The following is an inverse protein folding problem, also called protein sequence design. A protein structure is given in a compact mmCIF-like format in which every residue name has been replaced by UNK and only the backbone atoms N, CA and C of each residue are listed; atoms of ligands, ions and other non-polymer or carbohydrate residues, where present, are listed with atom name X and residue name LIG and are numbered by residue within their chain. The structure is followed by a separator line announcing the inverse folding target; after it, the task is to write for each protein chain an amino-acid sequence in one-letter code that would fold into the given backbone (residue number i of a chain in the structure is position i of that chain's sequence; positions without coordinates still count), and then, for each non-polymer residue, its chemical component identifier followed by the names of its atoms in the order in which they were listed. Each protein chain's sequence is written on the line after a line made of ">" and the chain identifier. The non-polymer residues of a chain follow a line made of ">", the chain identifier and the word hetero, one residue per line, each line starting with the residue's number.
data_IF_162320149150
#
_entry.id   IF_162320149150
#
_cell.length_a   1.000
_cell.length_b   1.000
_cell.length_c   1.000
_cell.angle_alpha   90.00
_cell.angle_beta   90.00
_cell.angle_gamma   90.00
#
_symmetry.space_group_name_H-M   'P 1'
#
loop_
_entity.id
_entity.type
_entity.pdbx_description
1 polymer ?
#
# COMPACT_ATOMS: atom_id res chain seq x y z
N UNK A 1 -7.13 2.40 17.20
CA UNK A 1 -5.68 1.38 17.76
C UNK A 1 -5.75 2.07 19.27
N UNK A 2 -4.99 3.26 19.02
CA UNK A 2 -4.72 4.31 20.57
C UNK A 2 -5.53 4.61 20.94
N UNK A 3 -6.69 4.52 20.71
CA UNK A 3 -7.88 4.35 21.46
C UNK A 3 -8.11 3.28 22.50
N UNK A 4 -8.35 2.21 21.93
CA UNK A 4 -8.54 1.02 22.36
C UNK A 4 -7.27 0.40 23.36
N UNK A 5 -6.26 0.84 23.30
CA UNK A 5 -4.84 0.34 23.99
C UNK A 5 -5.07 1.22 24.93
N UNK A 6 -5.07 2.45 24.97
CA UNK A 6 -5.47 3.54 25.94
C UNK A 6 -6.53 3.20 27.20
N UNK A 7 -7.65 2.86 26.42
CA UNK A 7 -9.37 2.65 27.31
C UNK A 7 -9.14 1.46 27.55
N UNK A 8 -8.74 0.51 27.17
CA UNK A 8 -9.64 -0.78 27.50
C UNK A 8 -8.32 -1.40 27.77
N UNK A 9 -6.90 -1.40 27.63
CA UNK A 9 -5.54 -1.92 28.10
C UNK A 9 -4.99 -1.23 29.12
N UNK A 10 -5.75 -0.20 29.20
CA UNK A 10 -4.56 0.80 30.24
C UNK A 10 -3.40 1.15 30.06
N UNK A 11 -2.38 0.93 29.05
CA UNK A 11 -1.61 0.72 28.24
C UNK A 11 -1.16 2.42 27.95
N UNK A 12 -0.75 2.95 29.08
CA UNK A 12 0.08 4.61 28.98
C UNK A 12 1.49 4.52 28.01
N UNK A 13 0.60 4.26 26.49
CA UNK A 13 1.44 4.29 25.50
C UNK A 13 2.44 5.53 25.57
N UNK A 14 2.12 6.81 25.90
CA UNK A 14 2.10 8.31 25.88
C UNK A 14 3.75 8.02 27.09
N UNK A 15 3.29 7.10 28.23
CA UNK A 15 5.25 7.22 29.52
C UNK A 15 5.54 6.58 28.51
N UNK A 16 5.68 5.80 28.00
CA UNK A 16 6.97 4.75 27.28
C UNK A 16 6.91 5.10 26.07
N UNK A 17 8.04 5.90 25.59
CA UNK A 17 8.33 6.46 24.03
C UNK A 17 9.28 5.21 23.42
N UNK A 18 9.68 4.12 24.26
CA UNK A 18 10.35 3.22 23.81
C UNK A 18 9.48 2.00 23.30
N UNK A 19 8.32 1.73 24.00
CA UNK A 19 7.68 0.87 23.79
C UNK A 19 6.57 1.00 22.28
N UNK A 20 6.42 2.12 22.02
CA UNK A 20 5.74 2.92 20.86
C UNK A 20 6.67 2.35 19.43
N UNK A 21 8.24 2.64 20.02
CA UNK A 21 8.79 2.63 18.52
C UNK A 21 9.02 1.12 18.27
N UNK A 22 8.90 0.07 19.62
CA UNK A 22 8.83 -1.56 18.97
C UNK A 22 8.16 -2.04 17.92
N UNK A 23 6.48 -1.62 17.44
CA UNK A 23 6.02 -2.24 16.32
C UNK A 23 6.79 -1.43 15.15
N UNK A 24 7.01 -0.29 14.94
CA UNK A 24 7.56 0.08 13.42
C UNK A 24 8.98 -0.12 13.44
N UNK A 25 9.81 -0.54 14.75
CA UNK A 25 11.34 -0.97 14.41
C UNK A 25 10.86 -2.26 13.66
N UNK A 26 10.13 -3.32 14.38
CA UNK A 26 9.80 -4.79 14.17
C UNK A 26 9.33 -4.88 12.49
N UNK A 27 8.22 -3.55 11.90
CA UNK A 27 8.22 -3.23 10.67
C UNK A 27 9.47 -3.31 9.64
N UNK A 28 10.01 -2.59 10.09
CA UNK A 28 11.31 -2.03 9.66
C UNK A 28 11.95 -3.71 8.96
N UNK A 29 12.55 -3.98 9.97
CA UNK A 29 13.50 -4.78 9.90
C UNK A 29 12.28 -6.42 8.82
N UNK A 30 10.98 -6.87 9.54
CA UNK A 30 10.26 -7.42 8.85
C UNK A 30 10.11 -7.14 7.19
N UNK A 31 10.08 -5.76 6.77
CA UNK A 31 10.06 -5.28 5.54
C UNK A 31 11.16 -5.92 4.74
N UNK A 32 13.02 -5.40 5.22
CA UNK A 32 14.36 -5.72 4.88
C UNK A 32 13.90 -7.16 4.17
N UNK A 33 13.91 -7.62 5.31
CA UNK A 33 13.43 -9.26 4.72
C UNK A 33 12.72 -10.17 4.35
N UNK A 34 11.64 -9.32 4.12
CA UNK A 34 10.22 -10.31 2.64
C UNK A 34 11.11 -9.20 1.55
N UNK A 35 10.93 -7.98 1.48
CA UNK A 35 12.14 -7.72 0.73
C UNK A 35 13.08 -8.77 -0.06
N UNK A 36 14.12 -8.77 0.44
CA UNK A 36 15.37 -9.84 0.01
C UNK A 36 14.74 -11.62 0.18
N UNK A 37 13.87 -11.89 0.62
CA UNK A 37 13.29 -13.01 0.27
C UNK A 37 12.75 -13.20 -0.93
N UNK A 38 11.48 -12.05 -1.27
CA UNK A 38 11.25 -11.92 -2.33
C UNK A 38 11.97 -11.82 -3.56
N UNK A 39 12.95 -10.92 -3.53
CA UNK A 39 13.82 -10.80 -4.63
C UNK A 39 14.87 -11.74 -5.15
N UNK A 40 14.92 -12.78 -3.76
CA UNK A 40 16.07 -13.89 -4.04
C UNK A 40 14.90 -14.91 -4.46
N UNK A 41 13.93 -14.83 -4.03
CA UNK A 41 12.62 -16.14 -4.96
C UNK A 41 12.62 -15.66 -6.46
N UNK A 42 12.63 -13.81 -6.99
CA UNK A 42 12.29 -14.08 -8.35
C UNK A 42 13.35 -14.20 -9.11
N UNK A 43 14.70 -13.77 -8.64
CA UNK A 43 16.23 -14.34 -8.96
C UNK A 43 16.29 -15.90 -9.86
N UNK A 44 15.71 -16.59 -9.00
CA UNK A 44 15.85 -18.35 -8.73
C UNK A 44 14.84 -18.18 -9.82
N UNK A 45 14.14 -17.49 -10.50
CA UNK A 45 12.56 -18.24 -11.12
C UNK A 45 11.93 -18.92 -10.72
N UNK A 46 11.92 -18.90 -9.34
CA UNK A 46 10.97 -19.76 -8.39
C UNK A 46 9.33 -19.56 -8.69
N UNK A 47 9.20 -18.28 -9.04
CA UNK A 47 7.49 -17.76 -9.47
C UNK A 47 8.02 -16.80 -10.22
N UNK A 48 6.30 -16.25 -11.12
CA UNK A 48 6.75 -15.49 -11.98
C UNK A 48 6.23 -14.19 -11.03
N UNK A 49 6.83 -12.69 -11.66
CA UNK A 49 6.52 -11.53 -10.95
C UNK A 49 4.88 -11.31 -9.89
N UNK A 50 4.06 -11.78 -11.05
CA UNK A 50 2.48 -11.88 -10.61
C UNK A 50 2.30 -12.65 -9.31
N UNK A 51 2.72 -13.93 -9.20
CA UNK A 51 2.21 -14.54 -8.16
C UNK A 51 3.37 -14.42 -6.52
N UNK A 52 4.67 -13.80 -6.91
CA UNK A 52 5.14 -13.35 -5.96
C UNK A 52 4.69 -12.07 -4.92
N UNK A 53 4.29 -10.96 -5.70
CA UNK A 53 3.16 -9.57 -5.61
C UNK A 53 2.16 -10.21 -4.79
N UNK A 54 1.51 -10.98 -5.53
CA UNK A 54 0.20 -11.77 -4.37
C UNK A 54 0.62 -12.53 -3.21
N UNK A 55 1.68 -13.52 -2.95
CA UNK A 55 1.89 -14.31 -1.93
C UNK A 55 2.32 -12.36 -1.00
N UNK A 56 2.86 -11.89 -1.09
CA UNK A 56 3.71 -10.80 -0.72
C UNK A 56 2.19 -9.94 0.17
N UNK A 57 1.45 -9.31 -0.92
CA UNK A 57 0.10 -8.92 -0.67
C UNK A 57 -0.37 -9.83 -0.06
N UNK A 58 -0.68 -10.86 -0.05
CA UNK A 58 -1.81 -11.80 0.75
C UNK A 58 -0.86 -11.89 2.20
N UNK A 59 0.10 -11.84 2.51
CA UNK A 59 0.75 -12.08 4.02
C UNK A 59 0.74 -10.95 4.34
N UNK A 60 0.84 -9.60 3.65
CA UNK A 60 0.80 -8.61 4.19
C UNK A 60 -1.03 -8.15 4.96
N UNK A 61 -2.09 -8.63 3.95
CA UNK A 61 -3.58 -8.35 4.84
C UNK A 61 -4.27 -9.64 5.54
N UNK A 62 -3.92 -10.36 5.48
CA UNK A 62 -4.30 -11.84 5.64
C UNK A 62 -3.56 -12.25 7.20
N UNK A 63 -2.49 -11.92 7.19
CA UNK A 63 -1.57 -11.95 8.32
C UNK A 63 -2.66 -10.67 9.45
N UNK A 64 -2.49 -9.29 9.12
CA UNK A 64 -3.08 -8.87 9.63
C UNK A 64 -4.58 -9.21 10.66
N UNK A 65 -5.08 -9.66 9.68
CA UNK A 65 -6.67 -9.80 9.50
C UNK A 65 -7.03 -10.88 10.62
N UNK A 66 -6.31 -12.01 10.27
CA UNK A 66 -6.37 -12.97 10.94
C UNK A 66 -5.63 -12.56 12.84
N UNK A 67 -4.43 -11.63 13.03
CA UNK A 67 -4.20 -11.09 13.98
C UNK A 67 -4.99 -9.83 14.44
N UNK A 68 -5.87 -9.59 14.18
CA UNK A 68 -7.33 -9.02 14.51
C UNK A 68 -8.22 -9.50 15.24
N UNK A 69 -8.86 -10.70 14.20
CA UNK A 69 -9.73 -11.50 15.00
C UNK A 69 -9.11 -12.17 16.47
N UNK A 70 -7.96 -12.68 16.06
CA UNK A 70 -7.09 -13.33 17.76
C UNK A 70 -7.38 -11.94 18.27
N UNK A 71 -6.98 -11.10 17.91
CA UNK A 71 -7.57 -9.20 18.84
C UNK A 71 -8.86 -9.53 19.64
N UNK A 72 -9.78 -9.69 18.88
CA UNK A 72 -11.19 -10.03 19.12
C UNK A 72 -11.16 -10.68 20.04
N UNK A 73 -10.88 -12.20 20.39
CA UNK A 73 -10.99 -13.18 21.10
C UNK A 73 -10.27 -12.99 22.19
N UNK A 74 -9.22 -12.31 22.82
CA UNK A 74 -8.43 -11.70 23.53
C UNK A 74 -8.87 -11.80 24.75
N UNK A 75 -8.30 -12.35 26.04
CA UNK A 75 -9.21 -12.08 27.62
C UNK A 75 -8.11 -11.07 27.60
N UNK A 76 -9.04 -10.40 28.64
CA UNK A 76 -9.09 -8.90 29.31
C UNK A 76 -7.61 -9.11 30.06
N UNK A 77 -7.27 -10.17 30.71
CA UNK A 77 -6.56 -10.85 31.94
C UNK A 77 -5.02 -10.51 31.48
N UNK A 78 -4.58 -10.74 30.52
CA UNK A 78 -3.36 -10.45 29.53
C UNK A 78 -2.64 -9.16 28.84
N UNK A 79 -2.21 -8.37 29.00
CA UNK A 79 -1.84 -7.30 28.44
C UNK A 79 -0.80 -7.71 27.38
N UNK A 80 0.08 -8.89 28.05
CA UNK A 80 1.30 -9.37 26.67
C UNK A 80 0.77 -9.90 25.27
N UNK A 81 -0.28 -10.63 25.78
CA UNK A 81 -0.96 -11.06 24.49
C UNK A 81 -1.48 -10.54 23.32
N UNK A 82 -2.22 -9.15 23.43
CA UNK A 82 -2.50 -8.23 22.54
C UNK A 82 -1.78 -7.49 21.84
N UNK A 83 -0.92 -6.76 22.98
CA UNK A 83 0.51 -6.11 22.31
C UNK A 83 1.44 -6.99 21.93
N UNK A 84 1.64 -7.91 21.45
CA UNK A 84 2.19 -9.45 20.50
C UNK A 84 1.86 -9.07 19.55
N UNK A 85 0.83 -9.68 19.64
CA UNK A 85 -0.56 -9.57 17.96
C UNK A 85 -0.23 -8.28 17.51
N UNK A 86 -0.14 -7.28 18.23
CA UNK A 86 0.01 -5.83 17.30
C UNK A 86 0.90 -5.81 16.87
N UNK A 87 2.29 -5.73 17.58
CA UNK A 87 3.53 -6.02 16.88
C UNK A 87 3.94 -6.68 15.24
N UNK A 88 2.98 -8.26 15.87
CA UNK A 88 2.67 -9.18 14.91
C UNK A 88 2.33 -8.75 13.59
N UNK A 89 1.08 -7.95 13.72
CA UNK A 89 0.44 -7.51 12.83
C UNK A 89 0.82 -6.90 11.75
N UNK A 90 1.72 -5.62 12.54
CA UNK A 90 2.45 -4.51 11.76
C UNK A 90 3.92 -4.44 10.94
N UNK A 91 3.87 -6.11 11.50
CA UNK A 91 5.32 -6.25 11.28
C UNK A 91 5.07 -7.36 9.89
N UNK A 92 4.31 -7.97 10.00
CA UNK A 92 3.27 -7.96 8.41
C UNK A 92 3.07 -7.61 7.32
N UNK A 93 2.27 -6.27 8.30
CA UNK A 93 2.34 -5.19 6.85
C UNK A 93 3.37 -4.65 5.98
N UNK A 94 4.40 -4.83 6.84
CA UNK A 94 5.42 -4.15 6.15
C UNK A 94 5.47 -5.21 4.85
N UNK A 95 5.11 -6.41 4.49
CA UNK A 95 4.98 -6.82 3.76
C UNK A 95 4.18 -6.54 2.09
N UNK A 96 3.66 -5.00 2.82
CA UNK A 96 3.08 -4.49 1.85
C UNK A 96 3.47 -3.96 0.44
N UNK A 97 4.76 -3.77 1.23
CA UNK A 97 5.75 -2.83 0.44
C UNK A 97 6.43 -3.83 -0.95
N UNK A 98 6.28 -4.95 -0.94
CA UNK A 98 7.05 -5.87 -1.79
C UNK A 98 5.53 -6.82 -2.44
N UNK A 99 4.54 -6.07 -2.60
CA UNK A 99 3.08 -6.73 -2.79
C UNK A 99 2.33 -5.58 -3.72
N UNK A 100 1.59 -4.79 -3.15
CA UNK A 100 0.79 -3.74 -4.19
C UNK A 100 1.54 -2.56 -4.39
N UNK A 101 2.57 -2.15 -3.48
CA UNK A 101 3.45 -0.34 -4.33
C UNK A 101 4.51 -0.49 -5.38
N UNK A 102 5.00 -2.37 -5.08
CA UNK A 102 5.96 -2.45 -6.34
C UNK A 102 4.99 -3.40 -7.51
N UNK A 103 4.10 -3.51 -7.37
CA UNK A 103 3.55 -3.70 -8.44
C UNK A 103 2.49 -2.54 -9.39
N UNK A 104 2.53 -1.65 -8.74
CA UNK A 104 2.38 -0.11 -9.64
C UNK A 104 3.06 -0.02 -10.87
N UNK A 105 4.59 -0.04 -10.19
CA UNK A 105 6.08 -0.01 -11.06
C UNK A 105 5.85 -1.12 -12.39
N UNK A 106 5.99 -2.22 -11.83
CA UNK A 106 5.84 -3.79 -12.72
C UNK A 106 4.87 -4.13 -13.68
N UNK A 107 3.32 -3.09 -13.44
CA UNK A 107 2.11 -3.10 -14.42
C UNK A 107 2.87 -1.72 -15.38
N UNK A 108 3.47 -0.23 -15.10
CA UNK A 108 3.47 0.33 -16.36
C UNK A 108 4.44 1.26 -15.33
N UNK A 109 6.12 0.90 -16.34
CA UNK A 109 6.87 1.96 -15.54
C UNK A 109 6.69 3.09 -15.87
N UNK A 110 5.85 3.61 -17.27
CA UNK A 110 5.82 4.95 -17.72
C UNK A 110 4.65 5.85 -16.89
N UNK A 111 3.93 5.07 -16.58
CA UNK A 111 2.91 5.43 -15.66
C UNK A 111 2.68 5.19 -14.37
N UNK A 112 3.79 4.94 -13.79
CA UNK A 112 3.86 4.40 -12.34
C UNK A 112 3.46 5.75 -10.97
N UNK A 113 4.01 6.74 -11.67
CA UNK A 113 3.74 7.76 -10.60
C UNK A 113 2.54 8.43 -10.88
N UNK A 114 1.66 8.18 -12.03
CA UNK A 114 0.46 8.68 -11.82
C UNK A 114 -0.26 7.49 -11.46
N UNK A 115 -0.56 6.45 -11.76
CA UNK A 115 -1.00 5.00 -11.02
C UNK A 115 -1.15 5.14 -9.86
N UNK A 116 -0.21 5.46 -8.85
CA UNK A 116 0.37 5.47 -7.85
C UNK A 116 -0.18 6.61 -7.06
N UNK A 117 -0.19 7.66 -7.84
CA UNK A 117 -1.14 9.34 -7.65
C UNK A 117 -2.69 8.65 -6.63
N UNK A 118 -3.15 8.28 -8.17
CA UNK A 118 -4.79 8.01 -7.97
C UNK A 118 -4.88 7.13 -6.80
N UNK A 119 -4.02 6.02 -6.74
CA UNK A 119 -4.55 5.10 -5.55
C UNK A 119 -4.17 5.83 -4.62
N UNK A 120 -3.17 6.33 -4.30
CA UNK A 120 -2.96 7.43 -3.25
C UNK A 120 -3.93 8.23 -2.56
N UNK A 121 -4.82 9.08 -3.63
CA UNK A 121 -6.04 9.73 -3.95
C UNK A 121 -7.20 8.56 -2.94
N UNK A 122 -7.47 7.80 -3.49
CA UNK A 122 -8.44 6.87 -3.17
C UNK A 122 -7.96 6.41 -1.71
N UNK A 123 -6.50 6.06 -1.56
CA UNK A 123 -6.64 5.95 -0.29
C UNK A 123 -7.02 6.52 1.11
N UNK A 124 -6.25 7.91 0.47
CA UNK A 124 -6.76 8.81 1.54
C UNK A 124 -8.16 9.41 1.96
N UNK A 125 -8.97 8.91 0.98
CA UNK A 125 -10.41 8.74 0.87
C UNK A 125 -11.32 8.11 1.81
N UNK A 126 -10.80 6.84 1.58
CA UNK A 126 -10.97 5.97 2.43
C UNK A 126 -10.18 5.61 4.19
N UNK A 127 -9.35 6.66 3.60
CA UNK A 127 -8.93 7.09 5.40
C UNK A 127 -9.36 7.94 6.42
N UNK A 128 -10.16 8.53 5.88
CA UNK A 128 -11.54 9.78 6.56
C UNK A 128 -12.12 8.86 7.06
N UNK A 129 -12.85 7.90 5.60
CA UNK A 129 -14.08 7.44 5.64
C UNK A 129 -14.38 6.01 7.08
N UNK A 130 -13.07 5.51 6.93
CA UNK A 130 -12.79 4.61 8.07
C UNK A 130 -13.23 4.67 9.71
N UNK A 131 -12.25 5.73 10.10
CA UNK A 131 -12.68 6.13 11.48
C UNK A 131 -14.23 6.58 11.68
N UNK A 132 -15.22 7.11 10.87
CA UNK A 132 -16.52 8.03 11.13
C UNK A 132 -16.92 6.32 11.05
N UNK A 133 -16.73 5.28 10.23
CA UNK A 133 -17.68 3.97 10.08
C UNK A 133 -17.62 3.55 11.27
N UNK A 134 -16.24 3.20 11.61
CA UNK A 134 -16.08 2.70 13.29
C UNK A 134 -16.53 3.43 14.40
N UNK A 135 -16.45 4.86 14.46
CA UNK A 135 -16.95 6.03 15.20
C UNK A 135 -18.80 5.03 15.48
N UNK A 136 -19.37 5.05 14.07
CA UNK A 136 -20.79 4.47 14.57
C UNK A 136 -21.22 3.22 14.76
N UNK A 137 -20.12 2.34 14.37
CA UNK A 137 -20.43 0.96 14.81
C UNK A 137 -20.09 0.74 16.38
N UNK A 138 -18.92 1.30 16.96
CA UNK A 138 -18.60 1.40 18.52
C UNK A 138 -19.03 2.80 18.51
N UNK A 139 -20.20 3.38 19.32
CA UNK A 139 -20.43 4.15 19.79
C UNK A 139 -20.05 4.35 21.21
N UNK A 140 -19.95 3.21 21.69
CA UNK A 140 -19.16 3.47 23.56
C UNK A 140 -17.63 2.95 23.38
N UNK A 141 -16.87 4.12 23.39
CA UNK A 141 -15.26 3.48 23.24
C UNK A 141 -14.85 2.54 24.59
N UNK A 142 -15.97 2.08 25.50
CA UNK A 142 -15.65 1.59 26.74
C UNK A 142 -15.75 0.12 26.50
N UNK A 143 -17.00 -0.42 25.59
CA UNK A 143 -17.56 -1.63 25.01
C UNK A 143 -16.51 -2.44 24.55
N UNK A 144 -15.96 -3.51 24.81
CA UNK A 144 -14.82 -4.44 24.35
C UNK A 144 -15.80 -5.03 23.54
N UNK A 145 -16.85 -5.33 23.80
CA UNK A 145 -17.96 -6.12 22.20
C UNK A 145 -18.02 -5.42 21.18
N UNK A 146 -18.37 -4.07 21.08
CA UNK A 146 -18.60 -2.69 20.62
C UNK A 146 -17.22 -2.68 19.25
N UNK A 147 -16.14 -3.06 20.02
CA UNK A 147 -14.55 -3.08 19.46
C UNK A 147 -14.21 -4.53 18.69
N UNK A 148 -14.72 -5.80 19.21
CA UNK A 148 -14.93 -6.65 18.72
C UNK A 148 -15.36 -6.55 17.36
N UNK A 149 -16.62 -6.00 16.73
CA UNK A 149 -17.46 -5.60 15.92
C UNK A 149 -16.35 -5.07 15.26
N UNK A 150 -15.47 -4.07 15.50
CA UNK A 150 -15.02 -3.13 14.76
C UNK A 150 -13.92 -3.90 14.03
N UNK A 151 -13.10 -5.16 14.93
CA UNK A 151 -12.16 -5.71 14.50
C UNK A 151 -12.90 -6.99 13.39
N UNK A 152 -13.94 -7.07 13.60
CA UNK A 152 -14.04 -8.38 12.81
C UNK A 152 -14.43 -7.75 11.27
N UNK A 153 -15.01 -7.00 11.39
CA UNK A 153 -15.49 -6.01 10.08
C UNK A 153 -13.86 -5.62 9.56
N UNK A 154 -13.54 -5.15 9.94
CA UNK A 154 -11.96 -4.43 9.53
C UNK A 154 -11.14 -6.17 9.00
N UNK A 155 -11.16 -7.12 9.43
CA UNK A 155 -10.82 -8.30 9.12
C UNK A 155 -11.41 -8.88 7.66
N UNK A 156 -13.18 -8.89 7.60
CA UNK A 156 -14.01 -9.22 6.82
C UNK A 156 -13.23 -8.47 5.07
N UNK A 157 -13.37 -6.68 5.60
CA UNK A 157 -12.73 -6.17 4.87
C UNK A 157 -11.44 -6.61 4.06
N UNK A 158 -10.14 -6.77 4.91
CA UNK A 158 -9.08 -7.07 4.64
C UNK A 158 -9.06 -8.53 3.87
N UNK A 159 -9.61 -9.72 4.00
CA UNK A 159 -9.76 -10.74 3.24
C UNK A 159 -10.53 -10.59 2.33
N UNK A 160 -11.48 -9.64 2.23
CA UNK A 160 -12.22 -9.83 0.69
C UNK A 160 -11.34 -8.70 -0.39
N UNK A 161 -10.70 -7.38 0.25
CA UNK A 161 -10.17 -6.70 -0.46
C UNK A 161 -8.51 -7.91 -1.17
N UNK A 162 -7.72 -8.62 -0.06
CA UNK A 162 -6.86 -9.53 -0.38
C UNK A 162 -7.37 -10.21 -1.70
N UNK A 163 -8.85 -10.75 -1.38
CA UNK A 163 -9.05 -12.08 -2.19
C UNK A 163 -9.36 -10.86 -3.34
N UNK A 164 -10.05 -10.51 -4.11
CA UNK A 164 -10.03 -9.68 -4.98
C UNK A 164 -8.34 -9.45 -5.86
N UNK A 165 -7.80 -8.72 -5.07
CA UNK A 165 -6.58 -9.09 -5.69
C UNK A 165 -5.33 -9.89 -5.86
N UNK A 166 -5.76 -10.90 -5.39
CA UNK A 166 -4.95 -12.10 -5.82
C UNK A 166 -5.62 -12.53 -6.57
N UNK A 167 -6.95 -12.63 -7.01
CA UNK A 167 -7.98 -12.83 -8.36
C UNK A 167 -7.61 -12.23 -9.25
N UNK A 168 -7.93 -11.07 -9.37
CA UNK A 168 -7.74 -10.09 -10.41
C UNK A 168 -6.34 -9.47 -10.83
N UNK A 169 -5.26 -9.45 -9.61
CA UNK A 169 -3.89 -9.21 -9.77
C UNK A 169 -2.98 -9.46 -10.95
N UNK A 170 -2.39 -8.32 -11.47
CA UNK A 170 -1.55 -8.93 -12.72
C UNK A 170 -0.30 -8.00 -12.07
N UNK A 171 1.04 -8.61 -12.82
CA UNK A 171 2.24 -8.37 -12.27
C UNK A 171 2.83 -8.69 -13.71
N UNK A 172 2.11 -8.66 -15.07
CA UNK A 172 2.45 -8.47 -16.14
C UNK A 172 2.50 -7.01 -16.74
N UNK A 173 3.54 -6.42 -17.53
CA UNK A 173 3.79 -4.84 -18.28
C UNK A 173 2.20 -5.23 -19.09
N UNK A 174 1.26 -3.62 -19.07
CA UNK A 174 0.23 -4.08 -19.32
C UNK A 174 0.51 -3.40 -20.82
N UNK A 175 -0.38 -3.48 -21.78
CA UNK A 175 -0.19 -2.94 -23.32
C UNK A 175 -0.06 -1.67 -23.13
N UNK A 176 -1.03 -0.82 -22.64
CA UNK A 176 -1.18 0.85 -22.49
C UNK A 176 0.63 1.19 -21.77
N UNK A 177 1.19 0.98 -21.21
CA UNK A 177 2.48 1.19 -20.76
C UNK A 177 3.27 2.07 -21.83
N UNK A 178 2.99 1.49 -23.09
CA UNK A 178 4.02 2.27 -24.37
C UNK A 178 2.92 3.42 -24.80
N UNK A 179 3.74 4.46 -24.39
CA UNK A 179 3.08 5.80 -25.23
C UNK A 179 3.49 5.64 -26.53
N UNK A 180 2.34 6.22 -27.54
CA UNK A 180 2.79 5.24 -29.13
C UNK A 180 4.32 6.29 -29.30
N UNK A 181 4.63 5.85 -30.57
CA UNK A 181 5.72 6.20 -31.15
C UNK A 181 5.74 7.62 -31.09
N UNK A 182 6.56 8.77 -30.92
CA UNK A 182 6.05 10.08 -30.86
C UNK A 182 6.66 9.76 -32.71
N UNK A 183 5.61 10.36 -33.04
CA UNK A 183 6.33 10.55 -34.84
C UNK A 183 6.84 11.64 -35.01
N UNK A 184 8.28 11.28 -34.79
CA UNK A 184 9.68 12.41 -35.38
C UNK A 184 9.01 13.38 -36.14
N UNK A 185 8.32 12.80 -37.44
CA UNK A 185 7.96 13.92 -38.32
C UNK A 185 7.39 15.32 -38.07
N UNK A 186 6.87 15.18 -36.99
CA UNK A 186 6.05 16.32 -36.23
C UNK A 186 7.32 17.44 -35.74
N UNK A 187 8.24 16.65 -35.37
CA UNK A 187 9.75 17.59 -34.78
C UNK A 187 10.27 18.48 -35.88
N UNK A 188 10.53 17.64 -36.99
CA UNK A 188 10.98 18.04 -38.21
C UNK A 188 10.24 19.19 -39.26
N UNK A 189 8.42 18.82 -38.81
CA UNK A 189 7.87 19.54 -39.57
C UNK A 189 8.04 21.29 -39.03
N UNK A 190 8.38 21.21 -37.82
CA UNK A 190 7.65 22.34 -36.77
C UNK A 190 9.25 23.02 -36.87
N UNK A 191 10.02 22.70 -37.08
CA UNK A 191 11.52 22.96 -37.13
C UNK A 191 12.34 23.32 -38.78
N UNK A 192 11.36 23.10 -39.64
CA UNK A 192 11.82 22.87 -40.66
C UNK A 192 10.88 24.44 -41.03
N UNK A 193 9.26 24.47 -40.44
CA UNK A 193 8.58 25.74 -40.89
C UNK A 193 9.27 27.04 -40.19
N UNK A 194 9.62 26.51 -38.74
CA UNK A 194 10.93 28.32 -38.16
C UNK A 194 12.31 28.51 -38.88
N UNK A 195 12.62 27.26 -39.25
CA UNK A 195 14.18 27.41 -40.10
C UNK A 195 13.24 28.27 -41.46
N UNK A 196 12.43 28.18 -42.19
CA UNK A 196 12.08 28.52 -42.96
C UNK A 196 11.64 29.99 -43.45
N UNK A 197 10.57 29.68 -41.80
CA UNK A 197 10.16 31.39 -41.60
C UNK A 197 11.64 32.48 -41.38
N UNK A 198 12.52 32.10 -40.49
CA UNK A 198 13.57 32.63 -40.19
C UNK A 198 14.57 33.50 -41.49
N UNK A 199 14.86 32.38 -42.37
CA UNK A 199 15.47 32.72 -44.04
C UNK A 199 14.47 33.35 -44.76
N UNK A 200 13.45 33.43 -44.55
CA UNK A 200 12.35 34.76 -45.71
C UNK A 200 12.56 35.57 -44.60
N UNK A 201 12.32 36.28 -43.44
CA UNK A 201 12.35 37.42 -42.82
C UNK A 201 14.19 38.29 -42.92
N UNK A 202 15.19 37.33 -43.25
CA UNK A 202 16.25 37.53 -43.21
C UNK A 202 16.52 38.21 -44.90
N UNK A 203 15.99 37.69 -45.58
CA UNK A 203 16.19 37.69 -47.06
C UNK A 203 15.40 39.55 -47.31
N UNK A 204 14.51 39.83 -46.65
CA UNK A 204 13.56 41.24 -47.66
C UNK A 204 14.30 42.58 -46.68
N UNK A 205 15.29 42.48 -46.08
CA UNK A 205 16.11 43.36 -45.62
C UNK A 205 17.24 44.04 -46.06
N UNK A 206 17.63 43.51 -47.06
CA UNK A 206 18.74 43.73 -48.09
C UNK A 206 18.79 44.58 -49.97
N UNK A 207 17.73 44.95 -49.65
CA UNK A 207 17.62 45.67 -51.26
C UNK A 207 17.25 47.24 -51.54
#
# INVERSE_FOLDING_TARGET
>A
MPTYMGSILNFDIKKNGSLSAVPYLVMWIFSIFISWVSDKALERKMFSIGTARKIGNSIAHWGPGLALIGLGFAPSDDPMLPLGLLILSVGLNGASFVGFQVNHIDLSPNFAGTLMGITNCVANIMSILAPIIAGKIAPNTEDADQWRIVFFVAAAVYFVFNLFFVIFGSGEIQPWNNPAPKNDNEENSVEQSDGNKRKNFSGESGE
#
